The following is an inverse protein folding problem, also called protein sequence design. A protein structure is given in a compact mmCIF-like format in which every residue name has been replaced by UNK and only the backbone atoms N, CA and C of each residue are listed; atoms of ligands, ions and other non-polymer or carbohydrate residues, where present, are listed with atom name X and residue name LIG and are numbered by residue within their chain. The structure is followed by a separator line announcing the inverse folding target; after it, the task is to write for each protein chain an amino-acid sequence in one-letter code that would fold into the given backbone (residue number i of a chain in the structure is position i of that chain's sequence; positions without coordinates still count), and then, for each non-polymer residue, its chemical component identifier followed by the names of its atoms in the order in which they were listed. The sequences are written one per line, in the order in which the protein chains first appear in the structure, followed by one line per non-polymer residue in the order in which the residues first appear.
data_IF_348235016766
#
_entry.id   IF_348235016766
#
_cell.length_a   1.000
_cell.length_b   1.000
_cell.length_c   1.000
_cell.angle_alpha   90.00
_cell.angle_beta   90.00
_cell.angle_gamma   90.00
#
_symmetry.space_group_name_H-M   'P 1'
#
loop_
_entity.id
_entity.type
_entity.pdbx_description
1 polymer ?
#
# COMPACT_ATOMS: atom_id res chain seq x y z
N UNK A 1 10.08 -7.04 0.47
CA UNK A 1 11.02 -7.72 1.51
C UNK A 1 11.55 -6.77 2.31
N UNK A 2 12.13 -7.24 3.75
CA UNK A 2 12.61 -6.37 4.39
C UNK A 2 13.91 -5.41 3.97
N UNK A 3 14.38 -5.77 2.93
CA UNK A 3 15.42 -5.16 2.25
C UNK A 3 15.27 -3.69 1.92
N UNK A 4 14.17 -3.25 2.20
CA UNK A 4 13.06 -2.38 1.71
C UNK A 4 13.00 -1.68 2.75
N UNK A 5 13.52 -2.30 4.06
CA UNK A 5 13.98 -0.89 5.49
C UNK A 5 14.73 -0.60 5.66
N UNK A 6 16.15 -0.75 5.39
CA UNK A 6 17.02 -0.49 5.48
C UNK A 6 17.55 0.78 5.16
N UNK A 7 18.20 1.61 5.37
CA UNK A 7 19.53 2.85 5.34
C UNK A 7 19.19 3.10 3.95
N UNK A 8 19.22 2.39 3.09
CA UNK A 8 19.56 2.14 1.36
C UNK A 8 18.51 1.39 0.86
N UNK A 9 17.24 1.29 0.74
CA UNK A 9 16.08 1.34 0.50
C UNK A 9 15.84 2.27 -1.22
N UNK A 10 15.61 3.41 -0.75
CA UNK A 10 16.01 4.34 -1.92
C UNK A 10 16.99 4.20 -3.17
N UNK A 11 18.14 3.90 -2.80
CA UNK A 11 19.20 3.90 -3.55
C UNK A 11 18.99 2.23 -4.33
N UNK A 12 18.64 1.36 -3.67
CA UNK A 12 17.56 0.25 -4.89
C UNK A 12 16.18 0.07 -4.92
N UNK A 13 15.95 1.53 -5.24
CA UNK A 13 14.44 1.62 -6.26
C UNK A 13 13.15 1.48 -5.27
N UNK A 14 13.59 0.69 -4.15
CA UNK A 14 12.39 0.64 -3.31
C UNK A 14 11.67 2.49 -2.56
N UNK A 15 10.29 2.10 -2.82
CA UNK A 15 9.66 3.61 -2.85
C UNK A 15 8.62 2.86 -1.57
N UNK A 16 8.81 4.30 -0.61
CA UNK A 16 8.25 3.99 0.99
C UNK A 16 6.62 4.27 0.31
N UNK A 17 5.86 3.48 1.03
CA UNK A 17 4.61 3.70 1.06
C UNK A 17 3.90 3.57 2.70
N UNK A 18 3.03 4.60 2.37
CA UNK A 18 2.06 5.13 3.89
C UNK A 18 0.99 4.43 3.40
N UNK A 19 0.88 3.27 4.06
CA UNK A 19 -1.11 2.77 4.33
C UNK A 19 -2.13 3.12 5.42
N UNK A 20 -2.90 3.85 5.47
CA UNK A 20 -4.01 4.02 5.94
C UNK A 20 -4.79 3.76 5.71
N UNK A 21 -6.30 3.82 6.77
CA UNK A 21 -7.79 3.35 6.30
C UNK A 21 -8.25 3.99 5.20
N UNK A 22 -8.01 5.19 5.25
CA UNK A 22 -8.49 6.53 4.27
C UNK A 22 -7.68 6.30 3.28
N UNK A 23 -6.24 6.24 3.44
CA UNK A 23 -5.73 6.78 1.61
C UNK A 23 -4.45 5.77 1.79
N UNK A 24 -4.02 5.90 0.68
CA UNK A 24 -2.71 5.13 0.44
C UNK A 24 -1.86 6.24 -0.10
N UNK A 25 -0.11 6.44 -0.12
CA UNK A 25 0.63 7.35 -0.62
C UNK A 25 1.98 6.30 -1.32
N UNK A 26 2.65 6.30 -1.95
CA UNK A 26 3.90 5.74 -2.88
C UNK A 26 4.31 6.81 -3.84
N UNK A 27 5.53 7.37 -3.13
CA UNK A 27 5.97 8.13 -4.05
C UNK A 27 5.33 9.81 -4.87
N UNK A 28 4.90 9.77 -6.16
CA UNK A 28 3.82 10.48 -6.24
C UNK A 28 2.17 9.89 -6.47
N UNK A 29 2.20 8.44 -6.78
CA UNK A 29 0.80 7.72 -6.73
C UNK A 29 0.26 8.19 -4.94
N UNK A 30 -1.10 8.59 -5.32
CA UNK A 30 -1.92 8.38 -4.25
C UNK A 30 -2.97 7.73 -4.60
N UNK A 31 -3.70 7.22 -3.35
CA UNK A 31 -4.96 6.51 -3.71
C UNK A 31 -5.85 6.96 -2.68
N UNK A 32 -7.00 7.66 -2.36
CA UNK A 32 -7.65 7.54 -1.57
C UNK A 32 -9.20 6.35 -1.54
N UNK A 33 -9.32 5.79 -0.23
CA UNK A 33 -10.61 5.00 -0.17
C UNK A 33 -11.88 5.41 -0.03
N UNK A 34 -12.75 4.63 0.07
CA UNK A 34 -13.52 4.75 0.02
C UNK A 34 -14.76 3.46 -0.19
N UNK A 35 -15.81 3.68 0.53
CA UNK A 35 -16.78 2.22 0.53
C UNK A 35 -16.24 0.83 1.01
N UNK A 36 -15.35 1.44 2.07
CA UNK A 36 -14.15 0.29 2.61
C UNK A 36 -15.23 -0.58 3.67
N UNK A 37 -15.88 -1.96 3.43
CA UNK A 37 -16.30 -3.16 4.07
C UNK A 37 -14.94 -4.17 4.33
N UNK A 38 -15.10 -5.06 5.13
CA UNK A 38 -14.12 -6.14 6.21
C UNK A 38 -14.91 -7.51 5.40
N UNK A 39 -13.75 -8.04 4.89
CA UNK A 39 -14.60 -9.95 4.68
C UNK A 39 -13.62 -10.80 5.22
N UNK A 40 -13.94 -11.13 6.13
CA UNK A 40 -12.86 -11.92 7.18
C UNK A 40 -12.05 -11.03 7.69
N UNK A 41 -10.59 -11.64 7.18
CA UNK A 41 -9.51 -10.86 7.59
C UNK A 41 -8.93 -9.59 7.04
N UNK A 42 -9.77 -9.77 5.46
CA UNK A 42 -9.56 -8.53 4.14
C UNK A 42 -10.27 -7.58 4.42
N UNK A 43 -10.05 -6.17 3.91
CA UNK A 43 -10.52 -5.13 3.56
C UNK A 43 -10.87 -5.35 2.15
N UNK A 44 -12.19 -4.97 1.87
CA UNK A 44 -12.43 -4.43 0.31
C UNK A 44 -12.54 -3.54 -0.11
N UNK A 45 -12.23 -2.49 -0.69
CA UNK A 45 -13.18 -0.95 -0.95
C UNK A 45 -12.82 -0.53 -2.18
N UNK A 46 -13.48 0.60 -2.29
CA UNK A 46 -13.27 1.13 -3.86
C UNK A 46 -12.07 2.40 -3.66
N UNK A 47 -11.18 2.40 -4.83
CA UNK A 47 -9.68 3.52 -4.66
C UNK A 47 -9.15 4.42 -6.18
N UNK A 48 -9.94 5.54 -5.01
CA UNK A 48 -9.36 6.86 -6.31
C UNK A 48 -8.23 7.61 -5.99
N UNK A 49 -7.39 6.76 -7.12
CA UNK A 49 -5.83 7.03 -7.73
C UNK A 49 -5.87 7.80 -8.32
N UNK A 50 -4.26 8.69 -8.45
CA UNK A 50 -3.79 9.81 -9.37
C UNK A 50 -2.07 9.46 -9.29
N UNK A 51 -1.54 9.48 -10.14
CA UNK A 51 0.04 9.51 -10.50
C UNK A 51 0.43 10.40 -11.40
N UNK A 52 1.05 11.18 -11.48
CA UNK A 52 1.63 12.66 -12.96
C UNK A 52 -0.11 12.80 -13.68
N UNK A 53 -1.01 13.44 -12.81
CA UNK A 53 -1.88 14.20 -13.84
C UNK A 53 -3.01 12.56 -14.56
N UNK A 54 -2.63 11.66 -14.41
CA UNK A 54 -3.29 10.75 -14.47
C UNK A 54 -4.85 10.07 -13.32
N UNK A 55 -5.45 10.00 -13.31
CA UNK A 55 -6.40 9.65 -12.70
C UNK A 55 -7.31 7.93 -13.01
N UNK A 56 -7.46 7.22 -12.27
CA UNK A 56 -8.16 6.06 -12.35
C UNK A 56 -8.73 5.23 -10.72
N UNK A 57 -9.60 4.97 -11.03
CA UNK A 57 -10.35 4.07 -9.82
C UNK A 57 -10.07 2.52 -10.08
N UNK A 58 -10.08 2.11 -8.91
CA UNK A 58 -9.64 0.42 -8.86
C UNK A 58 -10.51 0.08 -7.45
N UNK A 59 -11.11 -1.32 -7.48
CA UNK A 59 -11.25 -1.61 -6.46
C UNK A 59 -10.14 -2.47 -5.80
N UNK A 60 -9.68 -2.25 -4.88
CA UNK A 60 -8.59 -2.96 -3.38
C UNK A 60 -9.26 -3.73 -2.82
N UNK A 61 -8.34 -5.05 -2.68
CA UNK A 61 -8.47 -5.49 -1.63
C UNK A 61 -7.18 -6.43 -0.82
N UNK A 62 -7.26 -5.40 0.66
CA UNK A 62 -5.83 -5.64 1.54
C UNK A 62 -6.30 -6.83 2.23
N UNK A 63 -5.42 -7.60 2.36
CA UNK A 63 -4.74 -8.63 3.59
C UNK A 63 -3.72 -8.26 4.76
N UNK A 64 -3.99 -7.92 6.01
CA UNK A 64 -3.16 -7.67 6.62
C UNK A 64 -2.57 -9.25 8.15
N UNK A 65 -1.41 -9.58 7.87
CA UNK A 65 -1.06 -10.63 8.36
C UNK A 65 0.31 -10.65 9.41
N UNK A 66 0.29 -9.96 10.56
CA UNK A 66 1.38 -9.44 11.02
C UNK A 66 1.57 -7.99 10.72
N UNK A 67 2.77 -8.00 10.38
CA UNK A 67 3.54 -6.80 9.52
C UNK A 67 4.07 -6.88 7.97
N UNK A 68 3.27 -7.94 7.17
CA UNK A 68 2.91 -7.80 5.71
C UNK A 68 1.50 -7.73 5.66
N UNK A 69 1.60 -6.54 4.48
CA UNK A 69 0.54 -6.19 3.59
C UNK A 69 0.71 -6.71 2.29
N UNK A 70 -0.43 -7.29 2.05
CA UNK A 70 -1.00 -8.06 0.48
C UNK A 70 -1.92 -7.02 0.38
N UNK A 71 -1.81 -6.38 -0.92
CA UNK A 71 -2.73 -5.17 -1.89
C UNK A 71 -2.95 -6.64 -3.36
N UNK A 72 -3.77 -6.53 -3.31
CA UNK A 72 -4.98 -6.78 -4.70
C UNK A 72 -4.97 -5.82 -5.14
N UNK A 73 -5.38 -5.44 -6.97
CA UNK A 73 -5.71 -4.61 -7.35
C UNK A 73 -6.02 -5.24 -8.73
N UNK A 74 -7.29 -4.19 -9.91
CA UNK A 74 -7.04 -4.79 -11.10
C UNK A 74 -5.25 -4.55 -12.06
N UNK A 75 -4.47 -3.94 -11.40
CA UNK A 75 -3.35 -3.33 -11.81
C UNK A 75 -2.11 -4.99 -11.38
N UNK A 76 -3.02 -5.70 -10.28
CA UNK A 76 -2.43 -6.86 -10.08
C UNK A 76 -2.06 -6.83 -8.48
N UNK A 77 -1.37 -8.09 -8.08
CA UNK A 77 -0.88 -8.07 -6.38
C UNK A 77 0.59 -7.40 -6.13
N UNK A 78 0.44 -6.55 -5.10
CA UNK A 78 1.73 -6.42 -3.90
C UNK A 78 2.01 -6.43 -2.74
N UNK A 79 3.51 -6.86 -2.27
CA UNK A 79 3.20 -6.66 -0.74
C UNK A 79 4.49 -5.87 -0.34
N UNK A 80 3.57 -5.76 0.65
CA UNK A 80 4.36 -4.30 1.49
C UNK A 80 4.84 -4.91 2.52
N UNK A 81 5.94 -4.97 3.55
CA UNK A 81 6.40 -4.89 5.04
C UNK A 81 6.16 -3.88 5.56
N UNK A 82 5.71 -3.57 6.78
CA UNK A 82 5.67 -2.79 7.89
C UNK A 82 7.37 -2.10 7.95
N UNK A 83 8.01 -1.64 8.09
CA UNK A 83 9.26 -1.08 8.62
C UNK A 83 9.29 -0.83 10.27
N UNK A 84 9.61 -1.57 11.07
CA UNK A 84 9.73 -1.29 12.40
C UNK A 84 10.65 0.03 12.73
N UNK A 85 10.34 0.33 13.99
CA UNK A 85 11.18 1.35 14.45
C UNK A 85 12.72 0.89 14.52
N UNK A 86 13.64 1.24 14.08
CA UNK A 86 14.71 0.98 14.09
C UNK A 86 15.20 0.11 16.01
N UNK A 87 15.03 -0.83 16.35
CA UNK A 87 15.67 -1.05 17.56
C UNK A 87 16.84 -0.04 17.75
N UNK A 88 16.49 1.20 18.49
CA UNK A 88 18.46 1.93 18.65
C UNK A 88 19.22 1.01 19.69
#
# INVERSE_FOLDING_TARGET
TEAACGRRSRRRGYIPATITPDRASAGRTICSFHDGRRTGNAWVMAADCADRGRRWSSQVRLVVDGDRLTWTSGKGTASYVRCGRRAG
#
